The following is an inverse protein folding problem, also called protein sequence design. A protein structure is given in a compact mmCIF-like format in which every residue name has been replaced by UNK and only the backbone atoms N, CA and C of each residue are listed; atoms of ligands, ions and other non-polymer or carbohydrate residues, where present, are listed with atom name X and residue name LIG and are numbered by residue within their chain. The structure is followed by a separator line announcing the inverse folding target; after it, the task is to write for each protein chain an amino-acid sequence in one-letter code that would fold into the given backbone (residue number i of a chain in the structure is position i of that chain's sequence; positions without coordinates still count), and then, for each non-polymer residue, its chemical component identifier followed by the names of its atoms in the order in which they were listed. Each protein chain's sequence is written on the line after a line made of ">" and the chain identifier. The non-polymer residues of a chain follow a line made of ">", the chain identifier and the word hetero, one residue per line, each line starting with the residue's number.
data_IF_949644224888
#
_entry.id   IF_949644224888
#
_cell.length_a   1.000
_cell.length_b   1.000
_cell.length_c   1.000
_cell.angle_alpha   90.00
_cell.angle_beta   90.00
_cell.angle_gamma   90.00
#
_symmetry.space_group_name_H-M   'P 1'
#
loop_
_entity.id
_entity.type
_entity.pdbx_description
1 polymer ?
#
# COMPACT_ATOMS: atom_id res chain seq x y z
N UNK A 1 -18.31 -14.78 11.66
CA UNK A 1 -18.98 -14.59 10.31
C UNK A 1 -18.12 -13.90 9.12
N UNK A 2 -17.55 -14.36 8.43
CA UNK A 2 -16.80 -14.17 7.15
C UNK A 2 -17.07 -13.58 6.32
N UNK A 3 -17.45 -12.23 6.19
CA UNK A 3 -18.08 -11.30 4.83
C UNK A 3 -16.72 -11.38 3.69
N UNK A 4 -16.93 -12.45 3.31
CA UNK A 4 -15.96 -12.47 1.97
C UNK A 4 -16.65 -11.97 0.82
N UNK A 5 -16.73 -10.38 0.75
CA UNK A 5 -17.07 -9.74 -0.36
C UNK A 5 -16.05 -9.66 -1.45
N UNK A 6 -16.77 -10.99 -2.34
CA UNK A 6 -16.15 -10.87 -3.51
C UNK A 6 -16.79 -10.29 -4.61
N UNK A 7 -15.92 -9.20 -4.96
CA UNK A 7 -16.81 -8.02 -5.72
C UNK A 7 -16.51 -9.16 -7.44
N UNK A 8 -16.82 -8.43 -8.25
CA UNK A 8 -17.51 -9.17 -9.63
C UNK A 8 -16.66 -9.83 -10.39
N UNK A 9 -15.10 -9.40 -10.12
CA UNK A 9 -14.12 -9.48 -11.10
C UNK A 9 -13.08 -10.82 -10.30
N UNK A 10 -13.78 -10.83 -8.93
CA UNK A 10 -13.37 -12.15 -8.30
C UNK A 10 -11.72 -12.40 -7.49
N UNK A 11 -11.66 -10.91 -6.88
CA UNK A 11 -10.92 -9.97 -6.05
C UNK A 11 -11.28 -10.64 -4.68
N UNK A 12 -10.34 -11.01 -3.82
CA UNK A 12 -10.28 -11.37 -2.38
C UNK A 12 -9.68 -10.31 -1.78
N UNK A 13 -10.67 -9.90 -0.64
CA UNK A 13 -10.57 -9.05 -0.10
C UNK A 13 -9.93 -9.55 1.52
N UNK A 14 -8.99 -9.69 1.42
CA UNK A 14 -8.07 -10.36 2.78
C UNK A 14 -8.28 -9.41 4.50
N UNK A 15 -8.08 -8.19 4.07
CA UNK A 15 -7.71 -7.02 5.29
C UNK A 15 -9.59 -7.05 6.25
N UNK A 16 -9.74 -7.24 7.22
CA UNK A 16 -11.17 -6.99 8.02
C UNK A 16 -11.12 -6.04 8.11
N UNK A 17 -12.56 -5.16 7.97
CA UNK A 17 -12.59 -3.90 8.40
C UNK A 17 -13.91 -3.52 9.16
N UNK A 18 -13.79 -3.01 9.97
CA UNK A 18 -15.82 -2.90 10.75
C UNK A 18 -16.28 -1.48 10.09
N UNK A 19 -17.86 -1.72 10.13
CA UNK A 19 -18.64 -0.38 9.56
C UNK A 19 -18.10 0.77 9.65
N UNK A 20 -17.81 1.25 10.61
CA UNK A 20 -17.34 2.45 11.59
C UNK A 20 -16.18 2.58 10.80
N UNK A 21 -15.22 2.03 10.36
CA UNK A 21 -13.99 2.26 10.04
C UNK A 21 -14.27 2.42 8.40
N UNK A 22 -15.04 1.77 7.49
CA UNK A 22 -15.60 2.42 6.80
C UNK A 22 -16.40 3.41 6.51
N UNK A 23 -17.18 3.85 7.46
CA UNK A 23 -17.76 5.31 7.60
C UNK A 23 -16.56 6.11 7.50
N UNK A 24 -15.92 5.92 8.46
CA UNK A 24 -14.51 7.14 8.39
C UNK A 24 -13.56 6.97 7.51
N UNK A 25 -13.85 6.65 6.74
CA UNK A 25 -12.76 5.76 5.30
C UNK A 25 -13.96 7.10 4.41
N UNK A 26 -15.19 6.44 4.37
CA UNK A 26 -15.59 7.58 3.04
C UNK A 26 -15.34 9.12 3.83
N UNK A 27 -15.67 9.50 5.48
CA UNK A 27 -15.78 10.35 5.78
C UNK A 27 -14.21 11.47 5.16
N UNK A 28 -13.65 10.99 5.44
CA UNK A 28 -11.88 11.36 4.99
C UNK A 28 -11.87 11.49 3.52
N UNK A 29 -12.27 10.72 2.49
CA UNK A 29 -12.43 11.03 1.09
C UNK A 29 -13.31 12.49 1.21
N UNK A 30 -14.54 12.26 1.54
CA UNK A 30 -15.41 13.49 1.33
C UNK A 30 -14.83 14.95 1.60
N UNK A 31 -14.35 15.02 3.15
CA UNK A 31 -13.57 15.92 3.23
C UNK A 31 -12.08 16.18 2.39
N UNK A 32 -11.40 15.24 2.26
CA UNK A 32 -10.23 15.24 1.25
C UNK A 32 -10.74 16.17 -0.51
N UNK A 33 -12.38 15.79 -1.12
CA UNK A 33 -12.86 16.29 -1.86
C UNK A 33 -13.13 17.41 -1.90
N UNK A 34 -13.21 17.47 -0.81
CA UNK A 34 -14.19 19.56 -0.34
C UNK A 34 -12.69 20.10 -0.06
N UNK A 35 -11.82 20.12 0.68
CA UNK A 35 -10.30 20.54 1.08
C UNK A 35 -10.12 21.72 -0.09
N UNK A 36 -9.50 22.54 0.04
CA UNK A 36 -8.70 23.23 -0.81
C UNK A 36 -7.42 22.98 -1.10
N UNK A 37 -7.02 22.89 -2.13
CA UNK A 37 -6.23 21.74 -2.49
C UNK A 37 -5.08 22.66 -3.26
N UNK A 38 -4.36 23.04 -1.85
CA UNK A 38 -2.70 24.22 -1.79
C UNK A 38 -1.58 23.32 -2.84
N UNK A 39 -1.42 24.17 -3.82
CA UNK A 39 0.17 23.78 -4.52
C UNK A 39 1.11 23.27 -3.50
N UNK A 40 1.72 22.55 -3.55
CA UNK A 40 3.11 22.32 -2.67
C UNK A 40 3.83 22.09 -2.94
N UNK A 41 5.32 21.60 -1.98
CA UNK A 41 6.53 21.03 -3.43
C UNK A 41 6.09 19.67 -3.72
N UNK A 42 6.81 19.71 -4.72
CA UNK A 42 6.68 18.52 -5.65
C UNK A 42 7.74 17.19 -5.13
N UNK A 43 7.25 16.05 -5.60
CA UNK A 43 7.99 15.08 -3.88
C UNK A 43 8.99 14.81 -5.11
N UNK A 44 10.12 14.25 -4.22
CA UNK A 44 11.19 13.98 -4.56
C UNK A 44 11.06 12.14 -4.94
N UNK A 45 12.10 12.39 -6.20
CA UNK A 45 11.98 11.01 -6.51
C UNK A 45 13.41 10.12 -6.71
N UNK A 46 13.51 8.62 -6.81
CA UNK A 46 14.75 8.32 -6.41
C UNK A 46 14.69 7.35 -7.63
N UNK A 47 15.51 6.65 -8.89
CA UNK A 47 15.37 5.53 -9.91
C UNK A 47 15.70 4.56 -8.87
N UNK A 48 14.68 3.22 -9.54
CA UNK A 48 14.49 1.85 -8.98
C UNK A 48 14.76 1.39 -10.53
N UNK A 49 15.84 0.82 -11.12
CA UNK A 49 16.24 0.48 -11.73
C UNK A 49 16.09 1.46 -12.90
N UNK A 50 14.90 1.70 -14.22
CA UNK A 50 15.38 2.31 -14.75
C UNK A 50 13.80 3.59 -15.04
N UNK A 51 13.08 2.90 -13.59
CA UNK A 51 11.86 3.87 -13.46
C UNK A 51 12.10 4.82 -11.91
N UNK A 52 11.54 5.98 -12.41
CA UNK A 52 11.34 6.91 -10.90
C UNK A 52 10.40 6.75 -9.93
N UNK A 53 10.83 6.28 -8.71
CA UNK A 53 9.96 6.10 -7.63
C UNK A 53 9.90 7.16 -6.95
N UNK A 54 8.99 7.34 -5.52
CA UNK A 54 8.93 8.47 -4.31
C UNK A 54 10.32 7.86 -3.99
N UNK A 55 10.64 9.30 -3.42
CA UNK A 55 12.01 8.54 -2.19
C UNK A 55 11.73 7.66 -0.84
N UNK A 56 10.47 7.94 -0.82
CA UNK A 56 9.61 7.05 0.81
C UNK A 56 9.93 5.62 0.45
N UNK A 57 9.59 5.34 -1.03
CA UNK A 57 9.33 3.69 -1.18
C UNK A 57 10.42 3.38 -1.48
N UNK A 58 11.63 4.13 -2.58
CA UNK A 58 13.04 3.13 -2.84
C UNK A 58 13.50 2.73 -1.89
N UNK A 59 13.82 2.93 -0.20
CA UNK A 59 14.30 1.76 0.41
C UNK A 59 13.50 0.46 0.44
N UNK A 60 12.12 0.61 0.59
CA UNK A 60 10.90 -0.44 0.46
C UNK A 60 11.31 -1.46 -0.26
N UNK A 61 11.18 -0.81 -2.04
CA UNK A 61 11.24 -1.42 -3.12
C UNK A 61 12.73 -1.89 -2.87
N UNK A 62 13.84 -1.73 -3.06
CA UNK A 62 15.07 -2.51 -2.53
C UNK A 62 15.06 -3.92 -1.62
N UNK A 63 14.24 -3.37 -0.46
CA UNK A 63 14.28 -4.86 0.73
C UNK A 63 13.27 -5.66 0.19
N UNK A 64 12.60 -5.36 -0.72
CA UNK A 64 11.43 -6.65 -1.49
C UNK A 64 12.14 -7.41 -2.37
N UNK A 65 12.95 -6.35 -2.98
CA UNK A 65 14.02 -6.78 -4.58
C UNK A 65 14.86 -8.16 -3.89
N UNK A 66 15.44 -7.91 -2.87
CA UNK A 66 16.48 -8.28 -2.52
C UNK A 66 15.86 -10.06 -1.69
N UNK A 67 14.37 -9.49 -0.61
CA UNK A 67 13.93 -10.62 -0.39
C UNK A 67 13.29 -11.50 -1.72
N UNK A 68 13.46 -11.08 -2.97
CA UNK A 68 13.10 -12.05 -4.17
C UNK A 68 11.67 -11.57 -4.34
N UNK A 69 10.95 -10.67 -3.83
CA UNK A 69 9.80 -10.77 -4.05
C UNK A 69 10.07 -9.47 -5.18
N UNK A 70 8.96 -9.70 -6.21
CA UNK A 70 8.58 -8.58 -7.48
C UNK A 70 7.22 -7.87 -7.37
N UNK A 71 7.33 -6.56 -7.58
CA UNK A 71 6.68 -5.41 -7.33
C UNK A 71 6.33 -5.03 -8.48
N UNK A 72 5.16 -4.31 -8.49
CA UNK A 72 4.27 -3.80 -9.84
C UNK A 72 4.00 -2.41 -8.87
N UNK A 73 4.37 -0.91 -9.49
CA UNK A 73 3.37 0.06 -9.06
C UNK A 73 3.94 0.28 -7.87
N UNK A 74 4.65 0.99 -7.66
CA UNK A 74 4.70 1.84 -6.39
C UNK A 74 4.27 3.29 -5.63
N UNK A 75 3.66 3.92 -5.78
CA UNK A 75 3.69 5.24 -5.09
C UNK A 75 3.01 5.74 -3.63
N UNK A 76 3.81 6.44 -3.22
CA UNK A 76 3.27 7.28 -2.16
C UNK A 76 2.01 7.55 -2.24
N UNK A 77 1.22 7.78 -1.42
CA UNK A 77 -0.10 8.14 -1.78
C UNK A 77 0.30 10.21 -1.28
N UNK A 78 -0.69 10.53 -1.62
CA UNK A 78 -0.58 12.08 -1.13
C UNK A 78 -0.57 12.26 0.21
N UNK A 79 0.65 12.75 0.61
CA UNK A 79 0.55 13.63 2.05
C UNK A 79 -0.55 14.84 1.67
N UNK A 80 -0.49 15.78 3.04
CA UNK A 80 -1.25 16.97 3.07
C UNK A 80 0.02 17.69 2.59
N UNK A 81 1.38 17.09 2.89
CA UNK A 81 2.19 17.89 2.77
C UNK A 81 3.05 17.85 0.99
N UNK A 82 2.19 17.05 0.01
CA UNK A 82 2.54 17.21 -0.90
C UNK A 82 1.95 18.10 -1.69
N UNK A 83 1.87 17.95 -3.31
CA UNK A 83 1.46 18.49 -4.47
C UNK A 83 0.11 17.36 -4.29
N UNK A 84 -1.04 18.01 -4.58
CA UNK A 84 -2.44 17.10 -4.79
C UNK A 84 -2.30 16.83 -6.28
N UNK A 85 -1.84 17.33 -7.19
CA UNK A 85 -2.16 17.33 -8.96
C UNK A 85 -1.01 16.13 -8.67
N UNK A 86 -0.63 15.10 -9.22
CA UNK A 86 0.23 13.83 -9.91
C UNK A 86 0.63 13.11 -8.92
N UNK A 87 -0.72 13.32 -7.86
CA UNK A 87 -0.32 11.92 -6.53
C UNK A 87 -1.70 10.94 -6.59
N UNK A 88 -1.15 9.44 -6.38
CA UNK A 88 -1.91 8.88 -5.86
C UNK A 88 -3.13 8.81 -4.76
N UNK A 89 -3.90 9.02 -4.55
CA UNK A 89 -5.25 9.47 -2.97
C UNK A 89 -4.47 8.47 -2.05
N UNK A 90 -3.89 7.40 -2.16
CA UNK A 90 -4.09 6.23 -1.17
C UNK A 90 -2.42 5.81 -1.67
N UNK A 91 -1.95 5.79 -0.45
CA UNK A 91 -0.37 4.59 -0.64
C UNK A 91 -0.50 3.29 -1.08
N UNK A 92 -0.16 2.90 -2.23
CA UNK A 92 0.37 1.22 -2.32
C UNK A 92 0.79 0.97 -2.66
N UNK A 93 1.02 -0.52 -2.85
CA UNK A 93 1.84 -1.53 -3.49
C UNK A 93 1.77 -2.83 -3.68
N UNK A 94 1.62 -3.15 -5.60
CA UNK A 94 1.44 -4.58 -5.87
C UNK A 94 2.48 -5.13 -6.06
N UNK A 95 2.08 -6.72 -5.39
CA UNK A 95 2.95 -7.89 -5.98
C UNK A 95 2.62 -8.92 -6.29
N UNK A 96 3.74 -9.74 -6.84
CA UNK A 96 3.15 -10.87 -7.32
C UNK A 96 2.98 -12.03 -6.64
N UNK A 97 2.25 -13.26 -6.64
CA UNK A 97 1.76 -13.83 -6.12
C UNK A 97 2.87 -15.40 -6.22
N UNK A 98 4.28 -14.82 -5.94
CA UNK A 98 5.33 -16.20 -6.57
C UNK A 98 5.79 -15.45 -5.46
N UNK A 99 6.93 -16.72 -4.83
CA UNK A 99 8.03 -16.68 -4.19
C UNK A 99 7.70 -16.29 -2.52
N UNK A 100 8.07 -15.32 -1.79
CA UNK A 100 7.69 -14.86 -0.30
C UNK A 100 6.30 -14.17 -0.46
N UNK A 101 5.19 -13.84 -1.26
CA UNK A 101 4.21 -12.94 -1.54
C UNK A 101 3.86 -13.36 -0.27
N UNK A 102 3.03 -14.74 -0.29
CA UNK A 102 1.97 -14.66 0.66
C UNK A 102 2.69 -14.72 2.56
N UNK A 103 4.16 -14.70 2.80
CA UNK A 103 4.17 -14.29 3.60
C UNK A 103 4.19 -12.93 3.64
N UNK A 104 4.55 -12.39 2.85
CA UNK A 104 4.67 -10.93 3.05
C UNK A 104 3.57 -10.50 3.17
N UNK A 105 2.17 -10.73 2.18
CA UNK A 105 1.07 -10.88 2.73
C UNK A 105 0.36 -10.81 4.27
N UNK A 106 0.63 -11.97 4.74
CA UNK A 106 0.88 -12.55 5.95
C UNK A 106 1.41 -11.04 7.08
N UNK A 107 2.35 -10.68 7.05
CA UNK A 107 3.29 -9.80 7.73
C UNK A 107 2.77 -8.20 7.71
N UNK A 108 2.18 -8.15 6.59
CA UNK A 108 1.48 -6.99 6.27
C UNK A 108 -0.10 -6.64 6.89
N UNK A 109 -0.80 -8.01 7.07
CA UNK A 109 -1.41 -8.48 7.96
C UNK A 109 -1.49 -8.18 9.37
N UNK A 110 -0.63 -8.85 9.71
CA UNK A 110 -0.11 -8.86 11.31
C UNK A 110 0.38 -6.93 12.13
N UNK A 111 0.78 -6.63 11.19
CA UNK A 111 1.50 -5.09 11.27
C UNK A 111 0.92 -4.23 11.21
N UNK A 112 0.19 -4.44 9.92
CA UNK A 112 -0.87 -3.20 9.56
C UNK A 112 -2.26 -3.11 10.59
N UNK A 113 -2.56 -4.70 10.14
CA UNK A 113 -4.16 -4.56 10.73
C UNK A 113 -5.11 -4.20 10.27
N UNK A 114 -6.25 -2.54 10.60
CA UNK A 114 -7.03 -2.23 9.82
C UNK A 114 -6.62 -0.69 9.23
N UNK A 115 -5.19 -0.84 9.43
CA UNK A 115 -4.39 0.68 8.49
C UNK A 115 -3.98 0.24 6.96
N UNK A 116 -4.20 -1.28 6.67
CA UNK A 116 -3.69 -1.04 5.52
C UNK A 116 -5.41 -2.15 5.11
N UNK A 117 -5.66 -1.71 3.42
CA UNK A 117 -6.60 -2.70 2.33
C UNK A 117 -5.73 -3.83 1.71
N UNK A 118 -5.75 -4.79 1.62
CA UNK A 118 -4.90 -6.19 1.11
C UNK A 118 -6.32 -6.88 0.71
N UNK A 119 -6.17 -6.91 -0.86
CA UNK A 119 -6.80 -7.68 -1.60
C UNK A 119 -5.92 -8.61 -2.44
N UNK A 120 -6.35 -9.44 -3.25
CA UNK A 120 -5.83 -11.16 -3.74
C UNK A 120 -6.45 -10.86 -5.01
N UNK A 121 -5.64 -11.03 -6.21
CA UNK A 121 -6.58 -10.97 -7.44
C UNK A 121 -5.89 -12.12 -7.62
N UNK A 122 -7.01 -13.51 -7.63
CA UNK A 122 -6.42 -14.45 -8.32
C UNK A 122 -6.08 -14.80 -10.07
N UNK A 123 -7.19 -14.03 -10.64
CA UNK A 123 -6.84 -13.78 -11.80
C UNK A 123 -5.44 -13.14 -12.57
N UNK A 124 -5.07 -12.89 -11.94
CA UNK A 124 -3.63 -11.47 -12.29
C UNK A 124 -2.61 -12.07 -11.54
N UNK A 125 -2.71 -13.20 -10.31
CA UNK A 125 -1.81 -13.45 -9.35
C UNK A 125 -1.27 -12.67 -8.89
N UNK A 126 -1.63 -11.38 -8.32
CA UNK A 126 -0.92 -10.43 -7.85
C UNK A 126 -2.02 -9.77 -6.86
N UNK A 127 -1.67 -9.38 -5.55
CA UNK A 127 -1.98 -8.65 -4.22
C UNK A 127 -1.60 -7.28 -4.57
N UNK A 128 -2.99 -6.88 -4.23
CA UNK A 128 -2.65 -5.35 -3.93
C UNK A 128 -2.91 -4.48 -1.96
N UNK A 129 -1.74 -4.18 -2.39
CA UNK A 129 -2.25 -3.49 -0.30
C UNK A 129 -2.24 -1.80 -0.72
N UNK A 130 -3.27 -1.04 0.04
CA UNK A 130 -2.99 -0.11 -0.04
C UNK A 130 -3.08 0.38 1.25
N UNK A 131 -2.87 1.97 1.52
CA UNK A 131 -3.49 2.13 3.16
C UNK A 131 -5.16 2.69 3.08
N UNK A 132 -5.77 1.99 4.02
CA UNK A 132 -7.07 2.31 4.23
C UNK A 132 -7.75 3.65 4.75
N UNK A 133 -6.91 4.97 5.29
CA UNK A 133 -7.19 5.93 5.17
C UNK A 133 -6.10 6.63 4.86
N UNK A 134 -6.66 8.10 4.13
CA UNK A 134 -5.97 8.89 3.32
C UNK A 134 -5.19 9.42 4.61
N UNK A 135 -5.28 9.95 5.47
CA UNK A 135 -4.53 10.50 6.54
C UNK A 135 -3.00 9.45 7.28
N UNK A 136 -3.26 8.13 6.63
CA UNK A 136 -2.62 7.11 7.26
C UNK A 136 -1.62 6.99 6.14
N UNK A 137 -1.38 7.69 4.97
CA UNK A 137 -0.16 7.22 3.65
C UNK A 137 1.24 7.34 4.59
N UNK A 138 1.75 8.14 5.22
CA UNK A 138 3.20 8.24 6.08
C UNK A 138 3.52 7.16 6.62
N UNK A 139 2.42 6.53 7.87
CA UNK A 139 2.49 5.57 8.65
C UNK A 139 2.01 4.03 7.98
N UNK A 140 1.45 4.04 6.86
CA UNK A 140 2.10 2.71 5.76
C UNK A 140 2.95 2.53 5.32
N UNK A 141 3.49 3.78 4.61
CA UNK A 141 5.12 3.46 4.48
C UNK A 141 6.19 3.07 5.29
N UNK A 142 5.66 3.79 6.73
CA UNK A 142 6.80 3.24 7.03
C UNK A 142 6.13 1.71 8.19
N UNK A 143 5.41 1.46 8.08
CA UNK A 143 5.13 0.03 8.20
C UNK A 143 5.24 -0.75 7.15
N UNK A 144 5.05 -0.40 6.16
CA UNK A 144 5.52 -1.20 4.44
C UNK A 144 7.09 -1.35 4.72
N UNK A 145 7.95 -0.28 4.91
CA UNK A 145 9.24 -0.95 5.00
C UNK A 145 9.82 -1.36 6.45
N UNK A 146 8.71 -1.13 7.52
CA UNK A 146 8.50 -2.53 8.81
C UNK A 146 8.62 -4.07 8.23
N UNK A 147 7.50 -4.12 7.80
CA UNK A 147 7.35 -5.48 7.02
C UNK A 147 8.32 -5.98 5.58
N UNK A 148 8.94 -5.05 4.71
CA UNK A 148 9.78 -5.58 3.98
C UNK A 148 11.07 -5.82 4.67
N UNK A 149 11.99 -5.53 5.31
CA UNK A 149 13.21 -5.30 6.40
C UNK A 149 12.37 -6.91 7.06
N UNK A 150 11.60 -7.23 8.09
CA UNK A 150 10.95 -8.24 8.38
C UNK A 150 11.32 -9.77 7.05
N UNK A 151 10.46 -9.13 5.77
CA UNK A 151 10.40 -10.39 5.05
C UNK A 151 11.92 -10.49 4.94
N UNK A 152 12.52 -9.53 4.42
CA UNK A 152 14.02 -9.89 4.00
C UNK A 152 15.03 -10.71 5.10
N UNK A 153 14.94 -9.93 6.35
CA UNK A 153 15.66 -10.85 7.81
C UNK A 153 15.51 -12.90 7.89
N UNK A 154 13.81 -12.91 7.00
CA UNK A 154 13.65 -14.04 7.17
C UNK A 154 13.77 -14.36 6.21
N UNK A 155 13.86 -14.27 4.68
CA UNK A 155 14.15 -14.60 3.75
C UNK A 155 16.01 -14.92 3.62
N UNK A 156 17.14 -14.10 4.51
CA UNK A 156 18.30 -14.64 4.80
C UNK A 156 18.99 -15.82 5.88
N UNK A 157 17.74 -16.70 6.57
CA UNK A 157 17.44 -17.52 7.43
C UNK A 157 17.67 -18.72 6.73
#
# INVERSE_FOLDING_TARGET
>A
MNQERQDSGGELLLSAHTPEQWRRRRQELNEWINRPKVRKQPKRTRLFGSTPVDEQLYPILISLQQAGLETEFSCAGVSPLDEPVDHSLYAYLTFFSKGPAERFADLLMENMKHRALITYEPARHRYDASSFFIGHNRSFCLLLQHSADQLLRDSAR
#
